data_IF_757120136686
#
_entry.id   IF_757120136686
#
_cell.length_a   1.000
_cell.length_b   1.000
_cell.length_c   1.000
_cell.angle_alpha   90.00
_cell.angle_beta   90.00
_cell.angle_gamma   90.00
#
_symmetry.space_group_name_H-M   'P 1'
#
loop_
_entity.id
_entity.type
_entity.pdbx_description
1 polymer ?
#
# COMPACT_ATOMS: atom_id res chain seq x y z
N UNK A 1 -7.48 -14.98 4.39
CA UNK A 1 -8.23 -13.97 2.44
C UNK A 1 -6.91 -13.66 2.78
N UNK A 2 -5.85 -13.15 1.39
CA UNK A 2 -4.70 -11.98 1.36
C UNK A 2 -5.06 -10.74 2.02
N UNK A 3 -4.54 -10.42 2.55
CA UNK A 3 -4.57 -9.05 3.67
C UNK A 3 -3.31 -9.13 3.54
N UNK A 4 -2.42 -7.50 3.15
CA UNK A 4 -1.37 -6.83 3.20
C UNK A 4 -1.65 -5.59 4.50
N UNK A 5 -0.47 -5.27 5.08
CA UNK A 5 -0.33 -4.58 5.96
C UNK A 5 0.80 -3.33 5.25
N UNK A 6 0.33 -2.11 4.88
CA UNK A 6 1.20 -1.18 4.61
C UNK A 6 1.51 -0.23 5.64
N UNK A 7 2.88 0.20 5.79
CA UNK A 7 3.10 0.84 6.95
C UNK A 7 3.76 2.29 6.43
N UNK A 8 3.12 3.36 6.54
CA UNK A 8 3.99 4.89 6.21
C UNK A 8 4.66 5.26 7.40
N UNK A 9 5.97 5.21 7.75
CA UNK A 9 6.88 5.70 8.50
C UNK A 9 7.45 7.22 8.03
N UNK A 10 6.58 8.48 8.73
CA UNK A 10 6.99 9.41 8.73
C UNK A 10 8.06 9.83 9.57
N UNK A 11 8.65 11.15 9.62
CA UNK A 11 9.78 11.53 10.70
C UNK A 11 8.99 11.52 12.12
N UNK A 12 7.90 11.93 12.64
CA UNK A 12 7.18 12.30 13.34
C UNK A 12 6.15 11.53 13.64
N UNK A 13 5.58 10.29 12.93
CA UNK A 13 4.15 9.18 12.87
C UNK A 13 4.66 8.28 12.20
N UNK A 14 4.14 7.10 12.45
CA UNK A 14 4.03 5.65 12.07
C UNK A 14 2.64 5.48 11.73
N UNK A 15 1.79 5.30 10.45
CA UNK A 15 0.57 5.21 10.04
C UNK A 15 0.77 3.16 9.51
N UNK A 16 -0.47 2.42 10.05
CA UNK A 16 -0.76 1.34 9.21
C UNK A 16 -1.84 1.22 9.43
N UNK A 17 -1.93 0.46 8.13
CA UNK A 17 -3.21 0.15 7.28
C UNK A 17 -3.08 -1.34 6.91
N UNK A 18 -4.20 -2.04 7.23
CA UNK A 18 -4.35 -3.25 6.72
C UNK A 18 -5.75 -3.51 5.84
N UNK A 19 -5.25 -3.96 4.72
CA UNK A 19 -6.29 -3.78 3.34
C UNK A 19 -5.75 -5.21 2.36
N UNK A 20 -6.82 -5.27 1.51
CA UNK A 20 -7.06 -6.70 0.21
C UNK A 20 -6.47 -6.49 -0.49
N UNK A 21 -6.24 -7.72 -1.44
CA UNK A 21 -5.26 -7.12 -2.91
C UNK A 21 -6.24 -6.72 -4.10
N UNK A 22 -7.69 -6.64 -3.56
CA UNK A 22 -8.37 -5.62 -4.61
C UNK A 22 -7.34 -4.27 -4.59
N UNK A 23 -6.70 -3.55 -3.79
CA UNK A 23 -6.22 -2.09 -3.88
C UNK A 23 -5.16 -2.44 -4.77
N UNK A 24 -4.33 -3.36 -4.60
CA UNK A 24 -3.26 -4.01 -5.85
C UNK A 24 -3.85 -3.80 -7.10
N UNK A 25 -4.95 -4.35 -7.25
CA UNK A 25 -5.42 -4.38 -8.86
C UNK A 25 -5.49 -3.04 -9.40
N UNK A 26 -6.23 -1.91 -8.52
CA UNK A 26 -5.90 -0.30 -9.07
C UNK A 26 -5.38 0.23 -8.95
N UNK A 27 -4.17 -0.34 -8.06
CA UNK A 27 -2.78 0.24 -8.11
C UNK A 27 -2.15 -0.21 -9.91
N UNK A 28 -2.15 -1.29 -9.63
CA UNK A 28 -1.71 -2.07 -11.27
C UNK A 28 -2.12 -1.67 -12.63
N UNK A 29 -3.20 -0.96 -12.70
CA UNK A 29 -4.21 -0.98 -13.45
C UNK A 29 -3.95 1.03 -13.81
N UNK A 30 -3.60 1.85 -12.51
CA UNK A 30 -2.90 3.04 -12.94
C UNK A 30 -1.18 2.72 -13.42
N UNK A 31 -0.91 2.15 -12.78
CA UNK A 31 0.37 2.07 -13.27
C UNK A 31 0.89 1.50 -14.56
N UNK A 32 -0.46 0.52 -15.29
CA UNK A 32 0.39 0.48 -16.51
C UNK A 32 -0.37 1.31 -17.67
N UNK A 33 -0.77 2.50 -17.22
CA UNK A 33 -0.93 3.47 -18.14
C UNK A 33 0.32 4.47 -18.13
N UNK A 34 0.76 4.19 -16.85
CA UNK A 34 2.26 5.11 -16.81
C UNK A 34 3.34 4.22 -18.15
N UNK A 35 4.24 5.05 -18.30
CA UNK A 35 5.09 4.91 -19.47
C UNK A 35 5.98 4.28 -18.68
N UNK A 36 6.83 3.42 -19.12
CA UNK A 36 8.32 2.62 -17.90
C UNK A 36 8.78 3.12 -17.91
N UNK A 37 9.43 3.48 -16.89
CA UNK A 37 10.25 4.59 -16.48
C UNK A 37 11.03 4.01 -15.10
N UNK A 38 12.16 4.39 -14.70
CA UNK A 38 12.78 3.30 -13.02
C UNK A 38 11.66 3.81 -11.89
N UNK A 39 11.13 4.95 -12.24
CA UNK A 39 10.24 5.58 -11.06
C UNK A 39 8.75 4.65 -11.57
N UNK A 40 8.31 3.86 -12.22
CA UNK A 40 7.31 3.13 -12.19
C UNK A 40 6.99 2.41 -11.18
N UNK A 41 7.95 1.74 -10.75
CA UNK A 41 7.62 0.42 -9.76
C UNK A 41 7.55 1.21 -8.02
N UNK A 42 8.47 2.14 -7.93
CA UNK A 42 8.22 3.40 -6.73
C UNK A 42 6.71 4.05 -6.97
N UNK A 43 6.21 4.41 -8.00
CA UNK A 43 4.77 4.76 -8.29
C UNK A 43 3.82 3.69 -8.11
N UNK A 44 3.68 2.65 -8.65
CA UNK A 44 3.24 1.84 -8.25
C UNK A 44 2.98 1.21 -6.65
N UNK A 45 3.90 1.30 -5.61
CA UNK A 45 3.65 0.96 -4.34
C UNK A 45 2.96 1.91 -4.03
N UNK A 46 3.74 3.15 -4.08
CA UNK A 46 3.20 4.46 -3.38
C UNK A 46 1.66 4.83 -4.11
N UNK A 47 1.21 4.35 -5.26
CA UNK A 47 -0.40 3.99 -5.91
C UNK A 47 -1.23 3.12 -4.69
N UNK A 48 -0.46 1.98 -4.49
CA UNK A 48 -1.15 0.87 -3.66
C UNK A 48 -1.15 1.35 -2.08
N UNK A 49 -0.20 2.16 -1.52
CA UNK A 49 -0.18 2.60 -0.59
C UNK A 49 -1.31 3.48 -0.34
N UNK A 50 -1.75 4.42 -1.34
CA UNK A 50 -2.93 5.31 -1.25
C UNK A 50 -3.96 4.28 -1.55
N UNK A 51 -4.61 3.49 -2.16
CA UNK A 51 -5.50 2.75 -2.43
C UNK A 51 -5.86 1.92 -1.00
N UNK A 52 -4.50 1.58 -0.44
CA UNK A 52 -4.87 0.60 1.22
C UNK A 52 -5.56 2.26 2.37
N UNK A 53 -4.76 3.37 2.04
CA UNK A 53 -5.07 4.17 2.90
C UNK A 53 -6.57 5.08 2.72
N UNK A 54 -7.05 4.81 1.64
CA UNK A 54 -8.47 5.51 1.34
C UNK A 54 -9.39 4.31 1.21
N UNK A 55 -9.06 3.00 1.35
CA UNK A 55 -9.83 1.71 1.68
C UNK A 55 -10.14 1.43 3.20
N UNK A 56 -9.20 2.15 4.00
CA UNK A 56 -9.08 2.03 5.65
C UNK A 56 -9.72 3.59 6.29
N UNK A 57 -9.81 4.72 5.55
CA UNK A 57 -10.01 5.61 5.77
C UNK A 57 -8.96 6.83 6.56
N UNK A 58 -8.26 6.20 6.30
CA UNK A 58 -7.20 6.88 6.84
C UNK A 58 -5.90 7.71 5.79
N UNK A 59 -6.75 8.55 4.82
CA UNK A 59 -6.09 9.57 3.90
C UNK A 59 -6.21 10.72 4.72
N UNK A 60 -7.00 11.41 5.42
CA UNK A 60 -7.16 12.26 6.56
C UNK A 60 -5.99 12.18 7.68
N UNK A 61 -5.69 11.21 8.29
CA UNK A 61 -4.41 11.37 9.30
C UNK A 61 -2.94 10.90 8.43
N UNK A 62 -2.90 10.70 7.07
CA UNK A 62 -1.68 11.13 6.13
C UNK A 62 -1.83 12.12 5.91
N UNK A 63 -2.82 12.92 5.63
CA UNK A 63 -3.00 14.57 5.30
C UNK A 63 -2.51 14.49 3.89
N UNK A 64 -3.77 13.26 3.13
CA UNK A 64 -3.47 13.50 1.52
C UNK A 64 -4.97 13.47 1.45
N UNK A 65 -6.22 13.78 1.99
CA UNK A 65 -7.70 13.85 2.28
C UNK A 65 -7.42 14.62 1.36
N UNK A 66 -8.85 14.54 0.15
CA UNK A 66 -9.18 15.65 -0.82
C UNK A 66 -8.14 16.10 -1.57
N UNK A 67 -6.65 15.63 -1.50
CA UNK A 67 -5.60 15.77 -3.07
C UNK A 67 -5.94 14.90 -4.11
N UNK A 68 -5.50 15.64 -5.22
CA UNK A 68 -6.06 14.64 -6.78
C UNK A 68 -4.48 13.31 -6.11
N UNK A 69 -4.48 12.47 -7.04
CA UNK A 69 -4.20 11.23 -6.71
C UNK A 69 -2.67 11.25 -6.86
N UNK A 70 -2.24 11.62 -7.94
CA UNK A 70 -0.91 12.25 -8.33
C UNK A 70 0.07 12.83 -7.45
N UNK A 71 -0.79 14.13 -6.98
CA UNK A 71 -0.11 14.75 -5.86
C UNK A 71 -0.28 14.10 -4.45
N UNK A 72 -1.04 13.35 -4.08
CA UNK A 72 -1.18 12.56 -2.82
C UNK A 72 -0.01 11.30 -2.72
N UNK A 73 0.21 10.97 -4.03
CA UNK A 73 1.42 9.93 -4.30
C UNK A 73 2.78 10.66 -4.10
N UNK A 74 2.88 11.65 -4.88
CA UNK A 74 4.18 12.74 -4.81
C UNK A 74 4.23 12.96 -3.00
N UNK A 75 3.60 13.38 -2.30
CA UNK A 75 3.90 13.71 -0.81
C UNK A 75 3.91 12.85 -0.12
N UNK A 76 2.91 11.02 -0.41
CA UNK A 76 3.16 10.05 0.33
C UNK A 76 4.87 10.00 0.29
N UNK A 77 5.45 9.98 -1.19
CA UNK A 77 7.04 9.74 -1.46
C UNK A 77 7.84 10.75 -0.80
N UNK A 78 7.69 11.76 -0.28
CA UNK A 78 8.27 12.52 -0.04
C UNK A 78 8.01 12.82 1.47
N UNK A 79 7.08 12.62 2.18
CA UNK A 79 6.87 12.93 3.41
C UNK A 79 7.14 11.35 4.21
N UNK A 80 6.30 10.61 3.72
CA UNK A 80 6.85 8.86 4.61
C UNK A 80 7.26 7.53 3.43
N UNK A 81 8.32 6.89 4.63
CA UNK A 81 8.60 5.83 3.97
C UNK A 81 7.41 4.99 3.70
N UNK A 82 7.28 4.15 2.61
CA UNK A 82 5.89 3.45 2.51
C UNK A 82 6.64 1.81 2.35
N UNK A 83 6.49 1.01 3.57
CA UNK A 83 6.43 -0.49 3.76
C UNK A 83 5.32 -0.79 3.54
N UNK A 84 5.41 -2.26 2.41
CA UNK A 84 3.93 -3.40 1.72
C UNK A 84 4.14 -4.57 2.67
N UNK A 85 3.79 -5.30 3.41
CA UNK A 85 3.88 -6.30 3.90
C UNK A 85 3.08 -7.40 3.67
N UNK A 86 3.05 -8.51 3.02
CA UNK A 86 1.75 -9.68 2.94
C UNK A 86 1.47 -9.68 4.61
N UNK A 87 0.46 -9.85 5.18
CA UNK A 87 0.01 -9.83 6.15
C UNK A 87 -0.22 -11.88 6.34
N UNK A 88 0.86 -12.48 6.19
CA UNK A 88 0.58 -13.40 6.54
C UNK A 88 -0.13 -14.36 7.48
N UNK A 89 -1.82 -14.03 7.36
CA UNK A 89 -2.32 -15.02 8.19
C UNK A 89 -1.31 -16.25 8.52
N UNK A 90 -1.37 -16.34 9.67
CA UNK A 90 -0.05 -17.48 9.56
C UNK A 90 -0.77 -18.70 9.03
N UNK A 91 -0.29 -19.14 7.93
CA UNK A 91 -0.71 -20.43 7.28
C UNK A 91 -0.98 -21.54 8.19
N UNK A 92 -1.83 -22.62 8.52
CA UNK A 92 -2.35 -22.84 9.55
C UNK A 92 -1.25 -24.46 8.85
N UNK A 93 -0.55 -24.27 9.63
CA UNK A 93 0.72 -25.66 9.71
C UNK A 93 0.21 -26.60 9.76
N UNK A 94 -0.88 -26.84 9.06
CA UNK A 94 -2.00 -28.35 9.24
C UNK A 94 -1.19 -29.62 8.32
N UNK A 95 -0.39 -30.11 8.94
CA UNK A 95 -0.75 -31.98 8.44
C UNK A 95 0.64 -32.01 7.26
N UNK A 96 1.84 -32.46 7.70
CA UNK A 96 2.26 -33.73 7.39
C UNK A 96 2.01 -34.84 8.54
N UNK A 97 0.89 -35.73 8.55
CA UNK A 97 0.59 -37.01 9.03
C UNK A 97 2.15 -37.59 8.43
N UNK A 98 3.52 -37.61 9.58
CA UNK A 98 4.07 -39.02 9.18
C UNK A 98 3.95 -40.24 9.77
N UNK A 99 3.57 -40.99 8.58
CA UNK A 99 3.01 -42.49 8.72
C UNK A 99 4.71 -43.45 9.57
#
# INVERSE_FOLDING_TARGET
MFKVECTFSGDDKTVSVIGGRSSLWKAQDYTATLPETDSKSMKSDYSWAYYLAEQSGKLEELGCAGMPFEDAINYLADSYDVEIKPVEDEAPLVSTPAK
#
